data_IF_892035846494
#
_entry.id   IF_892035846494
#
_cell.length_a   1.000
_cell.length_b   1.000
_cell.length_c   1.000
_cell.angle_alpha   90.00
_cell.angle_beta   90.00
_cell.angle_gamma   90.00
#
_symmetry.space_group_name_H-M   'P 1'
#
loop_
_entity.id
_entity.type
_entity.pdbx_description
1 polymer ?
#
# COMPACT_ATOMS: atom_id res chain seq x y z
N UNK A 1 -5.20 1.36 2.29
CA UNK A 1 -6.38 1.59 2.02
C UNK A 1 -6.50 2.83 0.49
N UNK A 2 -5.27 3.54 0.14
CA UNK A 2 -5.17 3.54 -1.09
C UNK A 2 -5.16 3.40 -2.33
N UNK A 3 -4.57 3.90 -3.30
CA UNK A 3 -4.22 3.49 -5.03
C UNK A 3 -3.42 2.46 -4.96
N UNK A 4 -2.05 2.49 -4.01
CA UNK A 4 -1.01 1.27 -4.15
C UNK A 4 -1.06 0.45 -3.01
N UNK A 5 -1.85 0.24 -1.68
CA UNK A 5 -2.16 -0.44 -0.50
C UNK A 5 -2.94 -1.50 -1.25
N UNK A 6 -4.45 -1.22 -1.73
CA UNK A 6 -5.57 -1.57 -2.40
C UNK A 6 -5.06 -2.92 -3.21
N UNK A 7 -4.00 -2.76 -4.26
CA UNK A 7 -3.50 -3.65 -5.23
C UNK A 7 -2.48 -4.59 -4.35
N UNK A 8 -1.83 -4.11 -3.53
CA UNK A 8 -0.42 -4.91 -2.59
C UNK A 8 -0.90 -5.94 -1.07
N UNK A 9 -2.40 -5.40 -0.95
CA UNK A 9 -2.98 -6.60 0.05
C UNK A 9 -3.34 -7.76 -1.10
N UNK A 10 -4.30 -7.59 -1.55
CA UNK A 10 -4.37 -8.21 -3.10
C UNK A 10 -3.41 -9.34 -3.96
N UNK A 11 -2.06 -8.87 -4.27
CA UNK A 11 -1.22 -9.78 -4.94
C UNK A 11 -0.57 -9.96 -3.52
N UNK A 12 -0.26 -9.83 -2.61
CA UNK A 12 0.18 -10.33 -1.49
C UNK A 12 -0.62 -11.63 -0.85
N UNK A 13 -1.84 -11.63 -1.01
CA UNK A 13 -3.31 -12.95 -0.48
C UNK A 13 -3.22 -13.66 -2.05
N UNK A 14 -3.13 -13.13 -3.25
CA UNK A 14 -2.83 -14.32 -4.07
C UNK A 14 -1.32 -14.96 -4.39
N UNK A 15 -0.20 -14.22 -4.01
CA UNK A 15 0.60 -15.08 -3.46
C UNK A 15 0.48 -15.90 -2.02
N UNK A 16 -0.60 -16.19 -1.25
CA UNK A 16 -0.46 -17.25 -0.31
C UNK A 16 0.11 -16.36 0.90
N UNK A 17 0.54 -14.97 1.39
CA UNK A 17 0.75 -14.54 2.26
C UNK A 17 -0.58 -14.29 3.37
N UNK A 18 0.23 -14.24 4.29
CA UNK A 18 -0.99 -13.61 5.60
C UNK A 18 -0.47 -12.37 5.52
N UNK A 19 -1.62 -11.22 5.85
CA UNK A 19 -1.54 -9.80 5.32
C UNK A 19 -1.84 -8.95 6.36
N UNK A 20 -0.90 -8.07 7.22
CA UNK A 20 -1.52 -7.22 7.91
C UNK A 20 -1.63 -5.77 6.69
N UNK A 21 -2.49 -4.55 7.36
CA UNK A 21 -2.63 -3.67 6.78
C UNK A 21 -2.98 -2.51 7.98
N UNK A 22 -2.11 -1.37 7.82
CA UNK A 22 -2.61 0.10 8.73
C UNK A 22 -3.83 0.81 7.67
N UNK A 23 -4.97 0.74 8.40
CA UNK A 23 -5.79 1.63 8.20
C UNK A 23 -6.67 2.86 8.99
N UNK A 24 -7.65 3.55 8.51
CA UNK A 24 -8.22 4.71 9.70
C UNK A 24 -9.72 3.79 9.83
N UNK A 25 -10.73 3.77 10.58
CA UNK A 25 -11.58 2.95 10.88
C UNK A 25 -12.53 2.80 9.61
N UNK A 26 -13.06 4.14 8.77
CA UNK A 26 -13.73 4.58 7.57
C UNK A 26 -13.13 3.47 6.47
N UNK A 27 -12.17 2.53 6.50
CA UNK A 27 -11.70 2.08 5.75
C UNK A 27 -11.33 0.59 6.40
N UNK A 28 -11.97 -0.14 7.17
CA UNK A 28 -11.55 -1.18 7.22
C UNK A 28 -12.79 -2.71 6.58
N UNK A 29 -13.83 -2.13 6.45
CA UNK A 29 -14.36 -3.15 5.49
C UNK A 29 -14.17 -3.10 4.20
N UNK A 30 -13.14 -1.96 3.42
CA UNK A 30 -12.86 -1.94 2.44
C UNK A 30 -11.06 -3.11 2.36
N UNK A 31 -10.12 -2.67 2.92
CA UNK A 31 -9.54 -3.36 3.12
C UNK A 31 -9.47 -5.23 3.58
N UNK A 32 -10.90 -5.49 4.67
CA UNK A 32 -11.11 -6.37 4.84
C UNK A 32 -11.84 -7.21 3.90
N UNK A 33 -12.70 -6.39 2.68
CA UNK A 33 -13.38 -7.29 1.25
C UNK A 33 -11.72 -7.30 0.43
N UNK A 34 -10.81 -6.77 0.41
CA UNK A 34 -9.77 -6.91 -0.32
C UNK A 34 -8.76 -8.25 0.05
N UNK A 35 -9.08 -8.89 1.43
CA UNK A 35 -8.24 -10.11 1.67
C UNK A 35 -6.90 -9.65 3.24
N UNK A 36 -7.10 -7.94 3.71
CA UNK A 36 -6.43 -8.01 4.39
C UNK A 36 -6.80 -9.31 5.99
N UNK A 37 -6.27 -9.67 6.71
CA UNK A 37 -5.81 -11.08 7.69
C UNK A 37 -6.23 -9.96 9.07
N UNK A 38 -5.68 -8.86 9.32
CA UNK A 38 -4.88 -8.12 10.15
C UNK A 38 -5.22 -6.46 9.66
N UNK A 39 -6.11 -6.10 10.77
CA UNK A 39 -6.18 -4.49 10.30
C UNK A 39 -6.13 -3.75 11.53
N UNK A 40 -5.22 -2.76 11.20
CA UNK A 40 -4.38 -1.78 12.50
C UNK A 40 -4.93 -0.64 11.81
N UNK A 41 -5.75 -0.49 13.07
CA UNK A 41 -6.29 1.30 12.94
C UNK A 41 -5.77 1.85 13.70
N UNK A 42 -4.78 2.72 12.68
CA UNK A 42 -3.82 3.46 13.27
C UNK A 42 -4.05 4.87 14.25
N UNK A 43 -5.70 5.03 14.20
CA UNK A 43 -5.70 6.41 15.30
C UNK A 43 -6.20 5.59 16.29
N UNK A 44 -6.01 4.45 16.55
CA UNK A 44 -6.67 3.68 18.38
C UNK A 44 -5.16 2.89 18.35
N UNK A 45 -4.75 2.40 17.35
CA UNK A 45 -3.29 1.42 18.18
C UNK A 45 -1.71 1.96 17.42
N UNK A 46 -0.66 1.93 17.60
CA UNK A 46 0.58 2.47 16.57
C UNK A 46 0.95 0.92 16.78
N UNK A 47 1.08 0.93 15.43
CA UNK A 47 1.83 -0.58 14.48
C UNK A 47 3.21 -0.94 15.08
N UNK A 48 4.14 0.12 15.45
CA UNK A 48 5.38 -0.11 15.73
C UNK A 48 5.68 -0.89 17.02
N UNK A 49 3.87 -0.95 17.52
CA UNK A 49 4.15 -2.05 19.06
C UNK A 49 4.52 -3.43 19.04
N UNK A 50 4.32 -3.78 17.33
CA UNK A 50 4.51 -5.23 16.75
C UNK A 50 5.65 -5.63 16.64
N UNK A 51 6.00 -5.34 17.59
CA UNK A 51 7.83 -5.85 17.89
C UNK A 51 8.10 -7.29 16.85
N UNK A 52 9.01 -7.16 15.77
CA UNK A 52 9.56 -8.61 14.95
C UNK A 52 8.21 -9.26 14.73
N UNK A 53 7.29 -9.13 14.08
CA UNK A 53 6.22 -9.55 13.89
C UNK A 53 6.29 -10.26 12.57
N UNK A 54 6.40 -9.40 11.51
CA UNK A 54 6.68 -9.80 10.55
C UNK A 54 7.76 -9.66 9.20
N UNK A 55 7.60 -10.81 8.34
CA UNK A 55 8.81 -11.01 7.45
C UNK A 55 8.94 -9.55 6.44
N UNK A 56 7.95 -9.34 5.78
CA UNK A 56 8.24 -8.35 5.07
C UNK A 56 6.86 -7.04 5.09
N UNK A 57 7.73 -5.77 4.76
CA UNK A 57 6.83 -4.94 5.38
C UNK A 57 6.60 -4.13 3.98
N UNK A 58 5.66 -3.68 3.35
CA UNK A 58 5.69 -2.72 2.53
C UNK A 58 5.52 -0.86 2.48
N UNK A 59 6.37 -0.30 2.79
CA UNK A 59 6.07 0.98 2.93
C UNK A 59 5.57 2.03 1.42
N UNK A 60 4.45 2.89 1.74
CA UNK A 60 3.92 3.52 0.96
C UNK A 60 3.75 4.80 1.08
N UNK A 61 4.36 5.41 2.48
CA UNK A 61 4.18 6.60 3.37
C UNK A 61 5.18 7.76 3.08
N UNK A 62 6.86 6.86 3.92
CA UNK A 62 7.97 7.31 3.90
C UNK A 62 7.55 7.82 5.18
N UNK A 63 9.02 8.85 5.57
CA UNK A 63 8.95 9.68 6.52
C UNK A 63 9.09 8.66 8.07
N UNK A 64 8.53 9.13 9.06
CA UNK A 64 8.37 8.04 10.34
C UNK A 64 7.63 7.09 10.60
N UNK A 65 6.81 6.90 9.06
CA UNK A 65 5.98 5.26 9.27
C UNK A 65 7.26 4.67 8.83
N UNK A 66 8.32 4.79 7.69
CA UNK A 66 9.13 4.23 7.09
C UNK A 66 10.01 4.01 8.48
N UNK A 67 10.36 5.08 9.06
CA UNK A 67 11.38 4.50 10.16
C UNK A 67 10.81 4.04 11.13
N UNK A 68 9.46 3.84 12.25
CA UNK A 68 8.85 2.66 12.37
C UNK A 68 8.68 1.47 12.02
N UNK A 69 8.45 1.09 10.65
CA UNK A 69 8.99 0.14 9.75
C UNK A 69 9.87 -0.54 9.71
N UNK A 70 11.13 -0.48 10.70
CA UNK A 70 12.46 -1.38 10.84
C UNK A 70 12.06 -2.43 11.72
N UNK A 71 11.44 -1.46 13.00
CA UNK A 71 11.14 -2.20 14.40
C UNK A 71 10.26 -3.66 14.29
N UNK A 72 9.28 -3.21 13.30
CA UNK A 72 8.45 -4.86 13.50
C UNK A 72 8.58 -5.67 12.36
N UNK A 73 9.85 -5.58 11.50
CA UNK A 73 10.50 -6.30 11.33
C UNK A 73 10.88 -7.68 11.78
N UNK A 74 10.97 -9.18 11.86
CA UNK A 74 11.79 -9.95 12.39
C UNK A 74 13.18 -10.22 11.50
N UNK A 75 14.43 -10.48 12.39
CA UNK A 75 15.70 -10.77 11.90
C UNK A 75 15.52 -11.30 10.78
N UNK A 76 16.23 -10.93 9.43
CA UNK A 76 16.49 -11.56 8.19
C UNK A 76 15.27 -10.59 7.49
N UNK A 77 14.25 -10.33 8.24
CA UNK A 77 13.04 -9.30 7.41
C UNK A 77 13.60 -8.51 6.11
N UNK A 78 12.63 -7.97 5.43
CA UNK A 78 12.58 -7.25 4.22
C UNK A 78 11.43 -6.19 4.36
N UNK A 79 12.22 -5.23 4.15
CA UNK A 79 11.60 -3.72 3.96
C UNK A 79 11.48 -2.90 2.56
N UNK A 80 10.54 -2.93 1.91
CA UNK A 80 10.21 -2.01 0.55
C UNK A 80 9.89 -1.09 0.39
N UNK A 81 10.40 -0.03 0.42
CA UNK A 81 9.70 1.65 0.37
C UNK A 81 9.28 2.01 -0.86
N UNK A 82 7.97 2.65 -1.50
CA UNK A 82 8.19 3.24 -2.47
C UNK A 82 7.73 4.81 -2.46
N UNK A 83 7.87 4.78 -1.31
CA UNK A 83 7.57 6.72 -0.90
C UNK A 83 8.97 7.29 -0.29
N UNK A 84 10.39 6.82 0.26
CA UNK A 84 11.08 6.88 0.72
C UNK A 84 12.22 6.23 0.44
N UNK A 85 13.85 6.65 0.31
CA UNK A 85 14.84 5.84 0.80
C UNK A 85 14.91 5.75 2.01
N UNK A 86 15.18 3.84 2.29
CA UNK A 86 15.51 3.42 3.09
C UNK A 86 17.03 3.69 3.59
N UNK A 87 17.12 3.60 5.29
CA UNK A 87 18.35 3.67 5.73
C UNK A 87 19.28 2.33 5.84
N UNK A 88 20.37 1.83 4.84
CA UNK A 88 21.00 0.86 4.74
C UNK A 88 22.05 0.36 5.91
N UNK A 89 22.35 1.27 6.85
CA UNK A 89 23.11 1.15 7.68
C UNK A 89 22.46 0.84 9.21
N UNK A 90 21.07 1.28 9.19
CA UNK A 90 20.24 0.92 9.87
C UNK A 90 19.54 -0.47 10.06
N UNK A 91 19.33 -0.93 8.37
CA UNK A 91 19.11 -2.10 8.06
C UNK A 91 20.14 -3.08 8.33
N UNK A 92 21.40 -2.94 7.90
CA UNK A 92 22.36 -3.53 8.76
C UNK A 92 22.25 -4.24 10.25
N UNK A 93 22.38 -3.28 10.92
CA UNK A 93 22.46 -3.13 12.28
C UNK A 93 21.18 -4.42 12.99
N UNK A 94 20.05 -3.98 12.18
CA UNK A 94 18.80 -4.73 12.78
C UNK A 94 18.48 -5.96 11.95
N UNK A 95 19.52 -6.54 11.21
CA UNK A 95 19.49 -7.93 10.55
C UNK A 95 18.78 -8.20 9.75
N UNK A 96 17.97 -6.86 8.54
CA UNK A 96 17.17 -7.11 8.21
C UNK A 96 17.49 -6.31 6.35
N UNK A 97 17.40 -6.92 5.36
CA UNK A 97 16.86 -6.03 3.63
C UNK A 97 16.24 -5.05 3.78
N UNK A 98 16.75 -3.85 3.13
CA UNK A 98 15.87 -2.78 2.51
C UNK A 98 15.95 -2.68 0.95
N UNK A 99 14.75 -1.88 0.39
CA UNK A 99 15.14 -1.81 -1.14
C UNK A 99 13.95 -0.48 -1.54
N UNK A 100 14.93 0.54 -2.02
CA UNK A 100 13.56 1.57 -2.55
C UNK A 100 13.20 1.28 -3.76
N UNK A 101 11.87 0.97 -4.20
CA UNK A 101 11.30 0.51 -5.56
C UNK A 101 10.86 1.57 -5.70
N UNK A 102 11.82 2.59 -6.83
CA UNK A 102 11.31 3.19 -7.75
C UNK A 102 10.45 2.82 -8.83
N UNK A 103 9.36 3.29 -9.33
CA UNK A 103 8.83 2.82 -10.81
C UNK A 103 9.10 3.08 -11.89
N UNK A 104 9.24 1.65 -12.57
CA UNK A 104 9.98 1.48 -13.94
C UNK A 104 8.80 0.82 -14.57
N UNK A 105 7.54 1.51 -15.25
CA UNK A 105 6.96 0.49 -15.83
C UNK A 105 7.61 -0.32 -17.02
N UNK A 106 7.15 -1.57 -16.96
CA UNK A 106 7.14 -2.34 -17.68
C UNK A 106 5.92 -3.26 -18.52
N UNK A 107 5.79 -3.36 -20.02
CA UNK A 107 4.57 -3.68 -20.45
C UNK A 107 4.28 -5.09 -19.79
N UNK A 108 5.18 -6.11 -19.86
CA UNK A 108 5.13 -6.98 -19.42
C UNK A 108 4.52 -7.33 -17.63
N UNK A 109 4.49 -6.52 -17.57
CA UNK A 109 4.19 -6.20 -15.71
C UNK A 109 2.62 -6.13 -15.50
N UNK A 110 2.49 -4.71 -16.75
CA UNK A 110 0.94 -4.58 -16.76
C UNK A 110 0.15 -5.50 -17.46
N UNK A 111 0.73 -6.55 -18.30
CA UNK A 111 0.10 -7.57 -18.80
C UNK A 111 -0.37 -8.90 -17.54
N UNK A 112 0.85 -8.65 -16.52
CA UNK A 112 0.03 -9.84 -15.50
C UNK A 112 -0.78 -9.26 -14.83
N UNK A 113 -0.73 -7.89 -14.34
CA UNK A 113 -1.50 -7.17 -13.45
C UNK A 113 -3.05 -7.56 -14.30
N UNK A 114 -3.32 -7.20 -15.60
CA UNK A 114 -4.38 -7.19 -16.69
C UNK A 114 -4.95 -8.64 -16.36
N UNK A 115 -4.32 -9.94 -16.62
CA UNK A 115 -4.02 -11.09 -16.97
C UNK A 115 -5.10 -11.01 -14.85
N UNK A 116 -4.39 -11.54 -13.83
CA UNK A 116 -4.80 -11.46 -12.40
C UNK A 116 -6.38 -10.70 -12.31
N UNK A 117 -6.47 -9.44 -13.24
CA UNK A 117 -7.70 -8.67 -12.87
C UNK A 117 -8.74 -9.36 -14.33
N UNK A 118 -8.90 -9.57 -15.27
CA UNK A 118 -9.14 -10.57 -16.01
C UNK A 118 -9.87 -11.72 -15.37
N UNK A 119 -8.93 -12.72 -14.73
CA UNK A 119 -9.35 -13.43 -14.32
C UNK A 119 -9.68 -13.28 -12.64
N UNK A 120 -10.14 -12.17 -12.58
CA UNK A 120 -10.86 -11.43 -10.84
C UNK A 120 -10.42 -12.03 -9.69
N UNK A 121 -9.19 -12.31 -9.73
CA UNK A 121 -7.53 -12.63 -8.26
C UNK A 121 -7.45 -10.87 -8.03
N UNK A 122 -7.39 -9.99 -8.70
CA UNK A 122 -7.17 -8.86 -8.22
C UNK A 122 -8.34 -8.16 -9.00
N UNK A 123 -9.21 -7.24 -7.78
CA UNK A 123 -9.92 -5.78 -8.29
C UNK A 123 -9.61 -4.63 -8.34
N UNK A 124 -9.63 -3.79 -9.04
CA UNK A 124 -9.32 -2.23 -8.59
C UNK A 124 -10.39 -1.67 -7.92
N UNK A 125 -9.57 -1.33 -6.76
CA UNK A 125 -10.80 -0.54 -5.93
C UNK A 125 -10.95 0.80 -6.42
N UNK A 126 -12.04 1.69 -7.06
CA UNK A 126 -12.42 2.86 -7.75
C UNK A 126 -13.31 3.41 -6.56
N UNK A 127 -12.42 4.52 -6.10
CA UNK A 127 -13.19 5.14 -4.87
C UNK A 127 -13.56 6.47 -5.05
N UNK A 128 -13.35 7.09 -6.16
CA UNK A 128 -14.05 8.17 -6.80
C UNK A 128 -14.05 8.29 -8.39
N UNK A 129 -14.95 8.74 -8.59
CA UNK A 129 -14.85 8.92 -10.36
C UNK A 129 -15.13 10.65 -10.38
N UNK A 130 -14.46 11.29 -11.08
CA UNK A 130 -14.54 12.27 -11.47
C UNK A 130 -15.05 13.17 -12.85
N UNK A 131 -15.50 13.91 -13.57
CA UNK A 131 -16.01 14.45 -15.35
C UNK A 131 -14.98 14.99 -15.63
N UNK A 132 -14.16 14.71 -16.93
CA UNK A 132 -13.54 15.31 -17.31
C UNK A 132 -13.64 16.51 -17.68
N UNK A 133 -13.71 17.80 -16.72
CA UNK A 133 -14.10 18.93 -17.04
C UNK A 133 -12.90 19.85 -15.89
N UNK A 134 -12.68 20.76 -16.19
CA UNK A 134 -11.76 21.70 -14.92
C UNK A 134 -11.82 21.91 -13.65
N UNK A 135 -13.24 21.84 -13.40
CA UNK A 135 -13.69 21.38 -11.39
C UNK A 135 -13.04 20.15 -11.82
N UNK A 136 -13.69 18.91 -12.29
CA UNK A 136 -13.73 17.70 -11.68
C UNK A 136 -12.17 17.25 -11.71
N UNK A 137 -11.30 17.84 -12.60
CA UNK A 137 -9.65 17.32 -12.30
C UNK A 137 -9.24 17.84 -10.95
N UNK A 138 -9.90 18.99 -10.87
CA UNK A 138 -9.19 20.46 -9.83
C UNK A 138 -9.73 19.54 -8.15
N UNK A 139 -10.97 18.72 -8.24
CA UNK A 139 -11.57 18.41 -7.19
C UNK A 139 -10.52 16.64 -7.29
N UNK A 140 -10.60 16.06 -8.27
CA UNK A 140 -9.58 14.51 -8.54
C UNK A 140 -8.20 15.46 -7.75
N UNK A 141 -7.84 15.91 -7.78
CA UNK A 141 -6.45 16.51 -7.65
C UNK A 141 -6.05 16.93 -6.01
N UNK A 142 -7.29 17.83 -5.51
CA UNK A 142 -7.45 17.83 -4.26
C UNK A 142 -7.73 16.54 -3.61
N UNK A 143 -8.31 15.75 -3.57
CA UNK A 143 -8.80 14.60 -3.19
C UNK A 143 -7.07 13.43 -2.98
N UNK A 144 -6.77 13.60 -3.86
CA UNK A 144 -5.24 13.38 -4.17
C UNK A 144 -4.44 13.92 -3.30
N UNK A 145 -3.91 14.98 -3.21
CA UNK A 145 -3.32 15.64 -2.08
C UNK A 145 -3.70 15.58 -0.83
N UNK A 146 -4.90 14.98 -0.49
CA UNK A 146 -5.55 15.39 0.40
C UNK A 146 -4.73 14.27 1.42
N UNK A 147 -4.17 13.23 0.91
CA UNK A 147 -3.23 11.62 1.57
C UNK A 147 -4.26 10.96 1.98
N UNK A 148 -5.96 10.75 1.48
CA UNK A 148 -7.51 10.53 2.21
C UNK A 148 -8.11 10.01 1.18
N UNK A 149 -7.26 9.45 -0.20
CA UNK A 149 -8.06 8.97 -1.30
C UNK A 149 -8.44 7.31 -0.76
N UNK A 150 -9.52 7.11 -1.04
CA UNK A 150 -10.07 5.64 -1.12
C UNK A 150 -9.96 4.65 -2.11
N UNK A 151 -8.67 3.88 -2.09
CA UNK A 151 -8.40 2.94 -3.98
C UNK A 151 -7.86 4.24 -4.78
N UNK A 152 -8.78 3.59 -6.16
CA UNK A 152 -7.91 4.63 -7.28
C UNK A 152 -8.90 6.14 -7.41
N UNK A 153 -8.40 7.13 -8.07
CA UNK A 153 -8.96 8.61 -8.40
C UNK A 153 -9.41 8.16 -10.13
N UNK A 154 -10.49 8.17 -10.20
CA UNK A 154 -10.62 8.21 -11.57
C UNK A 154 -11.33 9.42 -12.59
N UNK A 155 -10.87 10.07 -13.73
CA UNK A 155 -11.46 10.92 -14.15
C UNK A 155 -12.28 10.53 -15.16
N UNK A 156 -13.20 10.27 -15.71
CA UNK A 156 -14.32 9.52 -16.54
C UNK A 156 -13.89 10.61 -17.88
N UNK A 157 -13.77 10.02 -19.21
CA UNK A 157 -12.85 11.00 -20.38
C UNK A 157 -14.60 11.05 -21.47
N UNK A 158 -15.41 10.09 -20.94
CA UNK A 158 -16.70 10.54 -21.73
C UNK A 158 -17.98 10.78 -20.93
#
# INVERSE_FOLDING_TARGET
SGGVGSFAIQLAKHFGAEVATTTSGRNVDLVKGLGADTIINYKEEDFSERKAEFDVVLDTLGGEILEKSYDVLKPGGRLVSVAGKPDEALAEDKGITVKYQNTKTKVEQLEKIMDLVSKGQVKPAVGNTFPLTVEGVREAHKLSESGHARGKIVVNVK
#
